data_IF_168047625474
#
_entry.id   IF_168047625474
#
_cell.length_a   1.000
_cell.length_b   1.000
_cell.length_c   1.000
_cell.angle_alpha   90.00
_cell.angle_beta   90.00
_cell.angle_gamma   90.00
#
_symmetry.space_group_name_H-M   'P 1'
#
loop_
_entity.id
_entity.type
_entity.pdbx_description
1 polymer ?
#
# COMPACT_ATOMS: atom_id res chain seq x y z
N UNK A 1 18.31 -6.93 43.24
CA UNK A 1 19.40 -6.87 43.61
C UNK A 1 18.82 -5.69 44.90
N UNK A 2 18.32 -4.39 44.47
CA UNK A 2 17.72 -3.44 45.00
C UNK A 2 17.01 -4.04 46.62
N UNK A 3 16.25 -4.71 46.87
CA UNK A 3 16.01 -5.32 47.80
C UNK A 3 16.68 -5.92 48.58
N UNK A 4 17.90 -6.30 48.11
CA UNK A 4 18.76 -7.71 49.02
C UNK A 4 19.97 -6.61 49.58
N UNK A 5 19.99 -5.38 48.73
CA UNK A 5 21.27 -4.67 49.02
C UNK A 5 21.26 -3.54 50.72
N UNK A 6 19.99 -3.67 51.17
CA UNK A 6 19.71 -3.08 52.57
C UNK A 6 20.17 -4.30 53.88
N UNK A 7 19.73 -5.48 53.14
CA UNK A 7 19.64 -6.82 54.03
C UNK A 7 21.03 -7.37 54.57
N UNK A 8 21.45 -7.53 52.93
CA UNK A 8 22.72 -8.34 52.54
C UNK A 8 23.47 -7.73 51.64
N UNK A 9 24.38 -6.59 51.89
CA UNK A 9 25.24 -6.09 50.29
C UNK A 9 26.20 -7.23 50.27
N UNK A 10 26.86 -8.37 50.49
CA UNK A 10 27.93 -9.35 50.09
C UNK A 10 26.87 -10.39 49.07
N UNK A 11 25.03 -10.62 49.51
CA UNK A 11 24.67 -11.36 48.54
C UNK A 11 24.61 -10.40 47.30
N UNK A 12 24.08 -9.19 47.55
CA UNK A 12 23.79 -8.55 46.44
C UNK A 12 25.05 -8.25 45.50
N UNK A 13 26.50 -8.01 46.16
CA UNK A 13 27.73 -7.62 45.15
C UNK A 13 27.70 -9.47 44.48
N UNK A 14 27.60 -10.48 45.04
CA UNK A 14 27.46 -11.90 44.36
C UNK A 14 26.46 -12.13 43.23
N UNK A 15 25.01 -11.33 43.26
CA UNK A 15 24.29 -11.33 42.35
C UNK A 15 24.88 -10.16 41.18
N UNK A 16 24.95 -9.36 41.26
CA UNK A 16 25.79 -8.22 40.18
C UNK A 16 26.98 -8.69 39.42
N UNK A 17 28.14 -9.66 40.47
CA UNK A 17 28.58 -10.24 39.71
C UNK A 17 28.66 -11.22 38.50
N UNK A 18 27.67 -12.54 39.12
CA UNK A 18 27.30 -13.23 38.55
C UNK A 18 26.18 -12.87 37.07
N UNK A 19 25.78 -11.35 37.28
CA UNK A 19 24.86 -10.81 36.06
C UNK A 19 25.80 -10.62 35.11
N UNK A 20 27.41 -9.89 35.68
CA UNK A 20 28.06 -9.45 34.44
C UNK A 20 28.92 -10.64 34.29
N UNK A 21 28.96 -11.29 34.76
CA UNK A 21 29.73 -12.58 33.96
C UNK A 21 28.91 -13.26 32.75
N UNK A 22 27.47 -13.10 32.86
CA UNK A 22 26.25 -13.57 32.20
C UNK A 22 26.51 -12.67 30.78
N UNK A 23 26.49 -10.85 31.35
CA UNK A 23 26.30 -10.27 30.48
C UNK A 23 27.65 -10.00 29.64
N UNK A 24 29.22 -10.25 29.97
CA UNK A 24 29.72 -10.82 29.09
C UNK A 24 29.95 -11.79 28.01
N UNK A 25 29.30 -12.83 28.90
CA UNK A 25 29.17 -14.40 28.05
C UNK A 25 28.26 -13.76 26.66
N UNK A 26 26.85 -13.25 27.15
CA UNK A 26 26.30 -12.61 25.89
C UNK A 26 26.53 -11.78 24.76
N UNK A 27 27.61 -11.29 25.19
CA UNK A 27 28.40 -10.44 24.13
C UNK A 27 29.21 -11.01 23.12
N UNK A 28 29.90 -12.71 23.80
CA UNK A 28 30.44 -13.53 22.92
C UNK A 28 29.41 -14.26 22.42
N UNK A 29 28.33 -14.69 22.37
CA UNK A 29 27.38 -15.55 21.94
C UNK A 29 26.76 -14.99 20.65
N UNK A 30 26.11 -13.36 21.22
CA UNK A 30 25.41 -13.02 20.13
C UNK A 30 26.53 -12.45 19.26
N UNK A 31 27.43 -12.49 19.40
CA UNK A 31 28.22 -11.78 18.25
C UNK A 31 27.78 -12.39 16.56
N UNK A 32 27.47 -13.18 16.61
CA UNK A 32 27.75 -13.89 15.24
C UNK A 32 26.15 -13.49 15.00
N UNK A 33 25.39 -13.04 15.45
CA UNK A 33 23.80 -12.67 15.35
C UNK A 33 23.57 -11.40 15.17
N UNK A 34 24.04 -10.89 16.02
CA UNK A 34 24.07 -8.87 16.68
C UNK A 34 25.13 -8.36 17.04
N UNK A 35 26.06 -8.07 15.86
CA UNK A 35 27.41 -7.49 15.86
C UNK A 35 27.65 -6.54 16.35
N UNK A 36 26.47 -5.41 15.95
CA UNK A 36 26.48 -4.21 16.68
C UNK A 36 26.11 -3.90 17.95
N UNK A 37 24.71 -4.75 18.43
CA UNK A 37 24.55 -4.86 19.99
C UNK A 37 25.63 -5.29 20.70
N UNK A 38 26.41 -6.44 20.27
CA UNK A 38 27.26 -7.26 20.96
C UNK A 38 28.54 -6.15 21.17
N UNK A 39 28.80 -5.81 20.32
CA UNK A 39 29.98 -4.57 20.32
C UNK A 39 29.69 -3.39 21.32
N UNK A 40 28.64 -2.76 21.28
CA UNK A 40 27.96 -1.85 22.24
C UNK A 40 27.98 -2.26 23.75
N UNK A 41 27.69 -3.74 23.58
CA UNK A 41 27.79 -4.41 25.32
C UNK A 41 29.05 -4.18 25.78
N UNK A 42 29.75 -5.01 25.00
CA UNK A 42 31.15 -5.40 25.56
C UNK A 42 31.49 -3.61 25.65
N UNK A 43 31.31 -2.82 24.98
CA UNK A 43 31.88 -1.21 25.32
C UNK A 43 31.45 -0.64 26.60
N UNK A 44 29.96 -1.12 26.98
CA UNK A 44 29.39 -1.12 28.23
C UNK A 44 29.88 -1.31 29.65
N UNK A 45 30.24 -2.57 29.15
CA UNK A 45 30.95 -3.68 29.94
C UNK A 45 32.70 -3.21 30.66
N UNK A 46 33.17 -2.22 29.49
CA UNK A 46 34.41 -2.05 28.94
C UNK A 46 35.24 -3.01 28.72
N UNK A 47 35.09 -4.14 28.05
CA UNK A 47 35.58 -5.55 27.60
C UNK A 47 35.60 -5.70 26.22
N UNK A 48 37.25 -5.29 25.24
CA UNK A 48 36.85 -5.75 23.99
C UNK A 48 37.01 -6.87 23.33
N UNK A 49 38.15 -7.39 24.47
CA UNK A 49 39.29 -8.46 24.76
C UNK A 49 38.53 -10.02 24.78
N UNK A 50 37.11 -9.85 24.18
CA UNK A 50 36.21 -11.29 24.24
C UNK A 50 36.81 -11.90 23.64
N UNK A 51 36.67 -13.41 22.81
CA UNK A 51 37.14 -14.16 22.07
C UNK A 51 35.67 -15.96 22.37
N UNK A 52 35.61 -15.84 21.40
CA UNK A 52 34.72 -17.18 21.13
C UNK A 52 35.19 -18.21 22.25
N UNK A 53 36.76 -18.87 22.40
CA UNK A 53 37.29 -19.93 23.65
C UNK A 53 36.53 -20.01 24.60
N UNK A 54 36.56 -17.85 25.15
CA UNK A 54 35.90 -17.86 26.14
C UNK A 54 34.86 -17.93 26.80
N UNK A 55 33.50 -18.74 26.05
CA UNK A 55 32.54 -18.26 26.04
C UNK A 55 32.23 -19.53 27.08
N UNK A 56 31.23 -19.19 28.33
CA UNK A 56 30.97 -20.01 29.48
C UNK A 56 32.42 -19.84 30.33
N UNK A 57 32.86 -19.03 30.23
CA UNK A 57 33.86 -18.71 31.88
C UNK A 57 33.34 -18.03 32.63
N UNK A 58 32.91 -18.21 34.02
CA UNK A 58 32.75 -17.78 35.01
C UNK A 58 33.72 -16.13 35.38
N UNK A 59 35.29 -16.06 35.06
CA UNK A 59 35.77 -15.23 35.59
C UNK A 59 36.02 -14.13 34.49
N UNK A 60 35.30 -14.03 33.02
CA UNK A 60 35.38 -12.89 32.39
C UNK A 60 35.73 -11.41 32.49
N UNK A 61 35.11 -10.87 34.09
CA UNK A 61 35.75 -9.88 34.32
C UNK A 61 36.06 -9.65 35.89
N UNK A 62 37.19 -9.32 36.16
CA UNK A 62 37.78 -9.61 37.76
C UNK A 62 37.33 -8.55 38.49
N UNK A 63 37.55 -8.83 39.75
CA UNK A 63 37.26 -7.91 41.17
C UNK A 63 37.47 -6.19 41.01
N UNK A 64 37.08 -5.69 40.46
CA UNK A 64 37.23 -4.52 40.65
C UNK A 64 37.35 -3.65 39.24
N UNK A 65 36.62 -4.45 38.11
CA UNK A 65 36.42 -4.37 36.99
C UNK A 65 35.14 -2.97 37.01
N UNK A 66 36.17 -2.02 35.81
CA UNK A 66 35.76 -0.60 35.81
C UNK A 66 34.94 -1.03 34.27
N UNK A 67 33.50 -0.21 35.20
CA UNK A 67 32.09 -0.30 34.13
C UNK A 67 32.60 1.12 33.35
N UNK A 68 31.92 1.16 32.27
CA UNK A 68 31.71 2.59 31.45
C UNK A 68 30.15 3.00 31.96
N UNK A 69 30.00 4.12 31.21
CA UNK A 69 28.33 4.54 31.75
C UNK A 69 27.69 3.98 31.08
N UNK A 70 26.59 3.43 31.91
CA UNK A 70 25.35 2.66 31.37
C UNK A 70 24.63 3.76 30.07
N UNK A 71 24.09 2.82 29.62
CA UNK A 71 22.92 3.36 28.29
C UNK A 71 22.24 2.15 27.89
N UNK A 72 21.16 2.24 27.75
CA UNK A 72 20.06 1.57 27.28
C UNK A 72 20.58 0.76 25.79
N UNK A 73 20.77 -0.06 25.80
CA UNK A 73 21.36 -1.56 24.93
C UNK A 73 19.89 -1.21 23.52
N UNK A 74 18.73 -1.17 24.12
CA UNK A 74 17.84 -1.01 22.86
C UNK A 74 16.76 -0.02 23.42
N UNK A 75 16.14 0.38 22.29
CA UNK A 75 15.12 1.12 22.26
C UNK A 75 13.92 0.69 22.00
N UNK A 76 12.86 1.38 22.94
CA UNK A 76 11.46 0.86 22.07
C UNK A 76 11.36 1.33 20.93
N UNK A 77 10.83 0.51 19.77
CA UNK A 77 10.54 1.37 18.71
C UNK A 77 8.87 1.80 18.71
N UNK A 78 8.93 3.14 18.15
CA UNK A 78 7.78 3.59 18.04
C UNK A 78 7.08 3.17 17.06
N UNK A 79 5.28 3.17 17.42
CA UNK A 79 4.77 3.14 15.91
C UNK A 79 4.84 3.75 14.86
N UNK A 80 4.73 4.93 14.80
CA UNK A 80 5.32 6.10 13.84
C UNK A 80 6.28 5.33 13.13
N UNK A 81 7.49 5.28 13.59
CA UNK A 81 8.48 4.47 12.92
C UNK A 81 8.23 3.28 12.02
N UNK A 82 7.67 2.06 12.67
CA UNK A 82 6.64 1.11 12.16
C UNK A 82 5.88 1.55 11.12
N UNK A 83 4.81 2.46 10.68
CA UNK A 83 4.24 2.87 10.48
C UNK A 83 5.00 3.39 8.54
N UNK A 84 6.26 4.81 9.48
CA UNK A 84 6.24 5.11 8.06
C UNK A 84 7.62 4.05 7.00
N UNK A 85 8.05 2.73 8.01
CA UNK A 85 8.34 1.59 7.23
C UNK A 85 7.31 0.94 6.26
N UNK A 86 5.91 0.74 6.90
CA UNK A 86 5.34 0.28 5.71
C UNK A 86 4.85 1.11 4.82
N UNK A 87 4.30 2.17 5.06
CA UNK A 87 4.14 3.64 3.88
C UNK A 87 5.21 2.94 2.63
N UNK A 88 6.34 3.32 3.28
CA UNK A 88 7.56 3.04 2.39
C UNK A 88 7.66 1.48 1.49
N UNK A 89 7.58 0.38 2.15
CA UNK A 89 7.16 -0.58 1.96
C UNK A 89 5.86 -0.70 0.64
N UNK A 90 5.01 -0.21 0.92
CA UNK A 90 3.76 0.25 -0.19
C UNK A 90 3.98 0.37 -1.31
N UNK A 91 4.70 1.68 -0.90
CA UNK A 91 5.14 2.84 -2.25
C UNK A 91 5.91 2.45 -3.11
N UNK A 92 7.06 1.16 -2.17
CA UNK A 92 8.17 0.40 -3.63
C UNK A 92 6.99 -0.12 -3.92
N UNK A 93 6.28 -1.48 -3.56
CA UNK A 93 5.55 -2.51 -4.17
C UNK A 93 5.10 -1.69 -5.23
N UNK A 94 4.46 -0.35 -5.03
CA UNK A 94 3.58 -0.22 -5.93
C UNK A 94 4.71 0.80 -7.17
N UNK A 95 5.75 1.12 -6.76
CA UNK A 95 6.46 1.52 -8.01
C UNK A 95 6.94 0.42 -8.52
N UNK A 96 7.45 -0.86 -7.98
CA UNK A 96 7.74 -1.97 -9.17
C UNK A 96 6.74 -2.45 -9.54
N UNK A 97 5.61 -2.43 -9.66
CA UNK A 97 3.90 -3.19 -9.76
C UNK A 97 4.04 -2.21 -10.97
N UNK A 98 4.31 -1.03 -11.27
CA UNK A 98 4.47 0.11 -12.65
C UNK A 98 5.68 -0.46 -13.46
N UNK A 99 6.66 -0.19 -12.94
CA UNK A 99 7.63 -0.95 -13.60
C UNK A 99 7.93 -1.98 -13.92
N UNK A 100 7.17 -3.01 -14.09
CA UNK A 100 6.81 -4.61 -14.70
C UNK A 100 5.44 -4.58 -15.57
N UNK A 101 4.70 -3.46 -15.05
CA UNK A 101 3.97 -3.35 -16.28
C UNK A 101 3.93 -3.29 -17.29
N UNK A 102 3.07 -4.02 -18.36
CA UNK A 102 3.39 -3.67 -19.90
C UNK A 102 2.02 -3.94 -20.19
N UNK A 103 1.65 -2.66 -21.45
CA UNK A 103 0.24 -2.65 -22.05
C UNK A 103 0.05 -4.02 -22.79
N UNK A 104 -1.30 -4.45 -22.78
CA UNK A 104 -1.63 -5.57 -23.85
C UNK A 104 -1.51 -5.20 -24.86
N UNK A 105 -1.09 -6.66 -25.57
CA UNK A 105 -0.50 -6.61 -27.14
C UNK A 105 -1.98 -5.78 -27.90
N UNK A 106 -1.50 -5.25 -28.83
CA UNK A 106 -2.35 -4.61 -30.02
C UNK A 106 -2.90 -5.91 -30.60
N UNK A 107 -4.10 -5.79 -30.61
CA UNK A 107 -5.27 -6.73 -30.91
C UNK A 107 -5.03 -6.84 -32.71
N UNK A 108 -5.33 -7.63 -33.93
CA UNK A 108 -5.70 -7.44 -34.54
C UNK A 108 -6.18 -6.53 -35.97
N UNK A 109 -5.68 -6.07 -36.53
CA UNK A 109 -5.63 -4.56 -37.71
C UNK A 109 -7.42 -4.92 -37.99
N UNK A 110 -7.80 -4.20 -37.78
CA UNK A 110 -9.08 -3.27 -38.18
C UNK A 110 -9.44 -2.63 -38.96
N UNK A 111 -10.12 -2.66 -39.81
CA UNK A 111 -10.40 -1.67 -41.67
C UNK A 111 -11.12 -0.22 -40.97
N UNK A 112 -10.47 0.58 -41.54
CA UNK A 112 -11.02 2.16 -41.05
C UNK A 112 -12.45 1.82 -41.15
N UNK A 113 -13.17 1.88 -42.19
CA UNK A 113 -15.03 0.97 -42.23
C UNK A 113 -15.01 0.57 -41.65
N UNK A 114 -14.82 -0.51 -40.93
CA UNK A 114 -15.09 -1.36 -39.30
C UNK A 114 -14.83 -0.23 -38.41
N UNK A 115 -14.34 0.70 -38.02
CA UNK A 115 -13.97 1.89 -37.04
C UNK A 115 -15.44 2.81 -37.34
N UNK A 116 -15.87 3.09 -38.42
CA UNK A 116 -16.61 3.89 -39.03
C UNK A 116 -18.27 3.93 -38.59
N UNK A 117 -18.31 2.46 -38.53
CA UNK A 117 -19.81 2.04 -38.36
C UNK A 117 -20.11 2.00 -37.04
N UNK A 118 -18.62 2.67 -35.78
CA UNK A 118 -19.15 2.86 -34.37
C UNK A 118 -19.27 3.77 -34.27
N UNK A 119 -20.49 4.61 -33.64
CA UNK A 119 -21.08 6.01 -33.53
C UNK A 119 -20.70 5.96 -32.12
N UNK A 120 -19.46 7.16 -31.78
CA UNK A 120 -18.95 7.29 -30.54
C UNK A 120 -19.35 8.70 -30.43
N UNK A 121 -19.55 8.77 -29.22
CA UNK A 121 -20.26 10.31 -29.01
C UNK A 121 -20.21 10.79 -27.54
N UNK A 122 -19.87 12.19 -27.23
CA UNK A 122 -19.95 12.72 -26.00
C UNK A 122 -21.26 12.59 -25.21
N UNK A 123 -21.06 12.59 -24.10
CA UNK A 123 -22.52 12.80 -23.32
C UNK A 123 -22.15 13.63 -22.07
N UNK A 124 -23.08 14.19 -21.57
CA UNK A 124 -23.32 15.08 -20.20
C UNK A 124 -23.60 13.77 -18.95
N UNK A 125 -23.07 13.79 -18.22
CA UNK A 125 -24.01 12.66 -17.08
C UNK A 125 -25.10 13.66 -16.46
N UNK A 126 -25.84 13.45 -16.52
CA UNK A 126 -27.29 14.51 -15.75
C UNK A 126 -27.17 13.79 -14.09
N UNK A 127 -27.19 12.35 -14.27
CA UNK A 127 -27.55 11.37 -13.30
C UNK A 127 -26.44 10.30 -13.13
N UNK A 128 -26.05 9.77 -12.07
CA UNK A 128 -25.37 8.58 -11.81
C UNK A 128 -25.69 7.85 -10.29
N UNK A 129 -26.20 6.22 -10.33
CA UNK A 129 -26.64 5.84 -9.24
C UNK A 129 -26.65 4.83 -9.39
N UNK A 130 -26.18 4.09 -8.44
CA UNK A 130 -25.86 2.74 -8.03
C UNK A 130 -26.99 1.83 -8.01
N UNK A 131 -27.32 1.03 -9.02
CA UNK A 131 -28.68 -0.09 -9.27
C UNK A 131 -28.50 -1.18 -7.46
N UNK A 132 -29.65 -0.66 -7.40
CA UNK A 132 -30.60 -1.40 -6.13
C UNK A 132 -30.23 -2.92 -5.91
N UNK A 133 -30.56 -4.12 -7.04
CA UNK A 133 -30.22 -4.97 -7.48
C UNK A 133 -29.03 -5.60 -7.86
N UNK A 134 -27.84 -4.58 -7.90
CA UNK A 134 -26.49 -4.84 -8.36
C UNK A 134 -25.57 -4.12 -7.68
N UNK A 135 -24.32 -4.88 -6.64
CA UNK A 135 -23.26 -4.64 -6.03
C UNK A 135 -21.98 -3.92 -7.52
N UNK A 136 -22.26 -4.16 -8.61
CA UNK A 136 -21.54 -4.27 -9.75
C UNK A 136 -21.66 -2.82 -10.55
N UNK A 137 -23.32 -2.38 -10.56
CA UNK A 137 -23.56 -1.61 -11.78
C UNK A 137 -23.97 -0.59 -11.23
N UNK A 138 -23.63 0.53 -11.86
CA UNK A 138 -23.93 2.11 -12.04
C UNK A 138 -24.72 2.07 -13.05
N UNK A 139 -25.87 3.09 -12.48
CA UNK A 139 -27.14 3.26 -14.06
C UNK A 139 -26.86 5.00 -14.22
N UNK A 140 -26.43 5.13 -15.83
CA UNK A 140 -26.28 6.61 -15.93
C UNK A 140 -27.51 7.62 -16.75
N UNK A 141 -27.76 8.40 -16.36
CA UNK A 141 -29.13 9.20 -17.15
C UNK A 141 -27.99 10.16 -17.75
N UNK A 142 -27.97 10.46 -18.92
CA UNK A 142 -26.66 11.34 -20.35
C UNK A 142 -27.81 11.71 -20.87
N UNK A 143 -27.48 13.16 -21.09
CA UNK A 143 -28.10 13.84 -22.27
C UNK A 143 -27.11 13.60 -23.48
N UNK A 144 -27.67 13.44 -24.58
CA UNK A 144 -26.80 13.02 -25.98
C UNK A 144 -27.02 14.02 -26.75
N UNK A 145 -27.01 14.97 -26.40
CA UNK A 145 -27.72 16.03 -27.38
C UNK A 145 -29.24 15.90 -28.20
N UNK A 146 -29.66 14.88 -28.12
CA UNK A 146 -31.14 14.39 -29.25
C UNK A 146 -31.87 15.04 -28.68
N UNK A 147 -32.26 15.46 -27.29
CA UNK A 147 -33.60 15.97 -26.84
C UNK A 147 -34.01 15.24 -25.79
N UNK A 148 -33.58 14.24 -25.82
CA UNK A 148 -34.32 12.79 -25.01
C UNK A 148 -33.01 12.74 -23.96
N UNK A 149 -33.14 11.99 -22.95
CA UNK A 149 -32.11 11.67 -21.82
C UNK A 149 -31.71 9.69 -22.52
N UNK A 150 -30.75 9.59 -22.09
CA UNK A 150 -30.47 8.52 -22.61
C UNK A 150 -30.12 7.19 -21.25
N UNK A 151 -30.28 6.38 -20.92
CA UNK A 151 -30.24 5.03 -20.09
C UNK A 151 -28.56 4.51 -20.04
N UNK A 152 -27.43 4.26 -19.66
CA UNK A 152 -26.65 3.42 -19.98
C UNK A 152 -26.12 2.69 -18.47
N UNK A 153 -26.07 1.50 -18.28
CA UNK A 153 -25.96 0.71 -17.44
C UNK A 153 -24.20 0.14 -17.79
N UNK A 154 -23.37 0.24 -16.48
CA UNK A 154 -22.14 -0.03 -16.83
C UNK A 154 -21.66 -0.74 -15.57
N UNK A 155 -20.45 -1.54 -15.65
CA UNK A 155 -20.20 -2.77 -14.56
C UNK A 155 -19.30 -2.12 -13.59
N UNK A 156 -18.96 -0.55 -13.29
CA UNK A 156 -17.99 0.35 -13.18
C UNK A 156 -17.89 0.19 -10.98
N UNK A 157 -19.13 0.27 -10.72
CA UNK A 157 -19.59 0.27 -8.98
C UNK A 157 -18.18 -0.07 -8.47
N UNK A 158 -18.05 -1.01 -8.51
CA UNK A 158 -16.58 -1.18 -7.35
C UNK A 158 -15.21 0.02 -7.89
N UNK A 159 -15.61 0.93 -8.44
CA UNK A 159 -14.15 1.68 -8.63
C UNK A 159 -14.64 3.19 -8.60
N UNK A 160 -15.94 3.31 -8.12
CA UNK A 160 -16.66 4.81 -7.92
C UNK A 160 -17.72 4.54 -6.39
N UNK A 161 -16.93 4.86 -5.31
CA UNK A 161 -17.74 5.03 -4.08
C UNK A 161 -19.04 5.87 -3.92
N UNK A 162 -18.57 7.18 -4.98
CA UNK A 162 -19.38 8.14 -4.78
C UNK A 162 -19.97 8.18 -6.36
N UNK A 163 -20.73 7.77 -6.55
CA UNK A 163 -21.19 7.95 -8.30
C UNK A 163 -21.61 9.11 -8.85
N UNK A 164 -22.06 9.91 -7.28
CA UNK A 164 -22.77 11.37 -8.09
C UNK A 164 -21.01 12.43 -8.26
N UNK A 165 -19.69 11.87 -8.07
CA UNK A 165 -18.63 12.49 -8.28
C UNK A 165 -18.73 12.52 -10.12
N UNK A 166 -19.57 11.73 -10.43
CA UNK A 166 -19.59 11.30 -12.05
C UNK A 166 -20.55 12.70 -12.84
N UNK A 167 -21.47 12.78 -11.90
CA UNK A 167 -22.54 13.97 -12.42
C UNK A 167 -21.34 15.18 -12.78
N UNK A 168 -22.33 15.90 -14.52
CA UNK A 168 -21.60 17.46 -14.73
C UNK A 168 -20.38 16.53 -15.31
N UNK A 169 -20.11 15.79 -15.55
CA UNK A 169 -18.77 15.32 -16.55
C UNK A 169 -19.17 14.68 -17.60
N UNK A 170 -18.58 15.47 -19.08
CA UNK A 170 -18.61 14.77 -20.32
C UNK A 170 -17.83 13.78 -20.46
N UNK A 171 -18.36 12.20 -20.63
CA UNK A 171 -18.29 10.91 -21.14
C UNK A 171 -18.05 10.77 -22.26
N UNK A 172 -17.30 9.90 -22.74
CA UNK A 172 -17.74 8.70 -24.13
C UNK A 172 -18.16 8.23 -24.33
N UNK A 173 -19.02 7.24 -24.80
CA UNK A 173 -19.72 6.45 -24.75
C UNK A 173 -20.41 6.23 -26.40
N UNK A 174 -20.27 4.43 -26.88
CA UNK A 174 -21.06 3.96 -28.04
C UNK A 174 -22.09 4.05 -27.74
N UNK A 175 -22.84 4.98 -28.86
CA UNK A 175 -24.25 4.85 -28.97
C UNK A 175 -25.19 3.84 -29.54
N UNK A 176 -24.35 3.17 -30.91
CA UNK A 176 -24.88 2.51 -31.72
C UNK A 176 -24.94 0.92 -31.51
N UNK A 177 -24.98 0.63 -30.23
CA UNK A 177 -25.34 -0.61 -29.78
C UNK A 177 -26.93 -1.05 -29.49
N UNK A 178 -26.90 -2.38 -29.60
CA UNK A 178 -28.44 -2.66 -29.43
C UNK A 178 -29.01 -2.47 -27.70
N UNK A 179 -29.88 -1.88 -27.98
CA UNK A 179 -30.11 -1.96 -26.48
C UNK A 179 -30.31 -3.65 -25.29
N UNK A 180 -29.58 -3.26 -24.40
CA UNK A 180 -29.47 -4.58 -23.51
C UNK A 180 -30.59 -4.31 -22.00
N UNK A 181 -31.17 -5.63 -21.86
CA UNK A 181 -31.62 -5.53 -20.19
C UNK A 181 -30.25 -5.52 -19.15
N UNK A 182 -30.43 -4.86 -18.15
CA UNK A 182 -29.11 -5.35 -17.08
C UNK A 182 -30.31 -5.23 -15.58
N UNK A 183 -30.81 -6.26 -15.16
CA UNK A 183 -31.01 -6.07 -14.04
C UNK A 183 -32.74 -5.16 -13.92
N UNK A 184 -33.26 -5.10 -15.19
CA UNK A 184 -34.79 -4.64 -15.33
C UNK A 184 -34.69 -3.48 -16.04
N UNK A 185 -33.48 -2.72 -16.26
CA UNK A 185 -33.02 -1.73 -16.85
C UNK A 185 -32.32 -1.73 -18.41
N UNK A 186 -32.79 -0.96 -19.39
CA UNK A 186 -32.96 -0.96 -20.82
C UNK A 186 -31.72 -0.07 -21.01
N UNK A 187 -30.41 -0.52 -21.11
CA UNK A 187 -29.20 -0.25 -21.23
C UNK A 187 -28.95 0.24 -23.16
N UNK A 188 -29.04 1.65 -23.00
CA UNK A 188 -28.89 1.93 -24.39
C UNK A 188 -27.16 2.86 -25.00
N UNK A 189 -26.50 2.12 -24.62
CA UNK A 189 -25.17 1.92 -25.31
C UNK A 189 -24.09 1.63 -24.51
N UNK A 190 -22.90 2.02 -24.20
CA UNK A 190 -21.64 1.34 -23.65
C UNK A 190 -20.73 2.92 -23.95
N UNK A 191 -20.67 2.81 -21.93
CA UNK A 191 -19.47 3.89 -21.92
C UNK A 191 -18.11 3.48 -22.07
N UNK A 192 -17.35 4.28 -22.21
CA UNK A 192 -16.17 4.17 -22.76
C UNK A 192 -14.58 4.42 -21.33
N UNK A 193 -14.29 3.21 -20.77
CA UNK A 193 -13.64 3.95 -19.77
C UNK A 193 -12.03 2.72 -20.13
N UNK A 194 -10.82 3.35 -19.61
CA UNK A 194 -9.42 3.16 -19.62
C UNK A 194 -9.35 2.27 -17.88
N UNK A 195 -8.39 1.42 -17.92
CA UNK A 195 -7.70 0.34 -16.84
C UNK A 195 -6.82 0.56 -16.83
N UNK A 196 -6.15 0.95 -15.15
CA UNK A 196 -4.98 0.88 -15.35
C UNK A 196 -4.06 0.34 -14.56
N UNK A 197 -2.63 0.10 -14.40
CA UNK A 197 -1.65 -0.71 -14.49
C UNK A 197 -2.10 -1.90 -13.14
N UNK A 198 -2.85 -0.58 -12.14
CA UNK A 198 -3.04 -1.51 -10.79
C UNK A 198 -5.07 -1.47 -10.43
N UNK A 199 -5.59 -1.82 -12.13
CA UNK A 199 -6.62 -2.75 -12.18
C UNK A 199 -7.80 -1.45 -11.32
N UNK A 200 -7.04 -0.07 -11.50
CA UNK A 200 -7.94 1.28 -11.28
C UNK A 200 -8.79 1.56 -12.25
N UNK A 201 -9.79 1.70 -12.55
CA UNK A 201 -10.52 2.35 -13.50
C UNK A 201 -10.97 3.93 -13.64
N UNK A 202 -10.89 4.58 -15.03
CA UNK A 202 -11.70 5.43 -14.68
C UNK A 202 -12.30 5.65 -16.49
N UNK A 203 -13.51 6.69 -15.89
CA UNK A 203 -13.99 6.48 -17.50
C UNK A 203 -13.38 7.76 -18.58
N UNK A 204 -13.31 7.82 -19.80
CA UNK A 204 -12.68 9.02 -20.80
C UNK A 204 -13.86 9.84 -20.83
N UNK A 205 -13.17 10.86 -20.58
CA UNK A 205 -13.83 12.32 -20.24
C UNK A 205 -13.10 12.99 -21.63
N UNK A 206 -13.59 14.22 -21.97
CA UNK A 206 -13.36 15.29 -22.55
C UNK A 206 -11.87 16.28 -22.34
N UNK A 207 -10.98 16.76 -22.25
CA UNK A 207 -10.14 17.99 -21.63
C UNK A 207 -11.05 18.83 -22.34
N UNK A 208 -11.65 18.99 -22.88
CA UNK A 208 -12.69 20.76 -23.35
C UNK A 208 -13.96 20.68 -22.98
N UNK A 209 -14.61 21.26 -22.86
CA UNK A 209 -16.35 21.76 -23.08
C UNK A 209 -17.02 21.59 -24.43
N UNK A 210 -16.80 20.25 -24.36
CA UNK A 210 -17.71 19.73 -25.46
C UNK A 210 -19.04 19.78 -25.51
N UNK A 211 -19.83 19.51 -26.29
CA UNK A 211 -21.39 19.67 -26.38
C UNK A 211 -21.81 18.76 -26.63
N UNK A 212 -23.14 17.88 -25.55
CA UNK A 212 -23.59 17.17 -25.69
C UNK A 212 -23.79 16.34 -27.44
N UNK A 213 -23.93 15.21 -27.75
CA UNK A 213 -23.99 14.98 -28.75
C UNK A 213 -23.09 14.81 -29.99
N UNK A 214 -21.87 15.60 -29.53
CA UNK A 214 -20.90 16.17 -30.70
C UNK A 214 -19.92 13.99 -30.88
N UNK A 215 -19.37 14.54 -32.00
CA UNK A 215 -18.91 12.79 -32.58
C UNK A 215 -17.88 12.88 -32.28
N UNK A 216 -17.05 11.84 -32.14
CA UNK A 216 -15.56 11.19 -31.78
C UNK A 216 -15.14 10.62 -33.26
N UNK A 217 -14.08 10.80 -33.70
CA UNK A 217 -13.55 9.93 -35.02
C UNK A 217 -12.24 10.63 -35.02
#
# INVERSE_FOLDING_TARGET
>A
PWKVWKQDPKRCETILNICLQLVANLSIAFGPFLPFSSNRLRSLINEQNLDWEQLGSIDLLPAGHQLNEPQLLFEKIEDEVIQRQLDKLEATKKANEQAQWKPADIKETVSFEDFEKLDIRVGLVKDCQKVKKSKKLLQFTIDDGSGTDRTICSGIAAFYEKPEELIGKRILFVANFAPRNMMGIESQGMILSAVDFDESLSVVTTTKDVKSGSQVG
#
